data_IF_024723600026
#
_entry.id   IF_024723600026
#
_cell.length_a   1.000
_cell.length_b   1.000
_cell.length_c   1.000
_cell.angle_alpha   90.00
_cell.angle_beta   90.00
_cell.angle_gamma   90.00
#
_symmetry.space_group_name_H-M   'P 1'
#
loop_
_entity.id
_entity.type
_entity.pdbx_description
1 polymer ?
#
# COMPACT_ATOMS: atom_id res chain seq x y z
N UNK A 1 18.43 -19.57 14.89
CA UNK A 1 18.11 -18.81 13.63
C UNK A 1 17.58 -20.56 12.73
N UNK A 2 18.67 -21.02 12.33
CA UNK A 2 18.80 -22.10 10.81
C UNK A 2 17.22 -23.15 11.69
N UNK A 3 17.36 -23.73 12.96
CA UNK A 3 16.42 -24.58 13.11
C UNK A 3 14.54 -24.07 12.80
N UNK A 4 14.53 -22.58 12.81
CA UNK A 4 13.12 -22.45 12.80
C UNK A 4 12.78 -22.39 11.21
N UNK A 5 13.44 -21.83 10.37
CA UNK A 5 13.39 -22.10 9.00
C UNK A 5 13.38 -23.87 8.48
N UNK A 6 14.34 -25.00 9.06
CA UNK A 6 14.34 -26.37 8.90
C UNK A 6 13.00 -26.69 9.23
N UNK A 7 12.25 -26.20 10.13
CA UNK A 7 11.03 -26.85 10.84
C UNK A 7 10.03 -26.07 9.61
N UNK A 8 10.02 -24.84 9.12
CA UNK A 8 9.35 -24.59 8.25
C UNK A 8 9.12 -25.09 6.56
N UNK A 9 10.27 -25.37 6.36
CA UNK A 9 10.98 -26.32 4.87
C UNK A 9 10.57 -27.76 5.30
N UNK A 10 10.17 -28.42 6.30
CA UNK A 10 10.13 -29.79 6.59
C UNK A 10 8.52 -29.78 6.81
N UNK A 11 7.78 -29.28 6.47
CA UNK A 11 6.15 -29.26 6.16
C UNK A 11 5.39 -28.85 5.26
N UNK A 12 6.33 -28.21 4.42
CA UNK A 12 5.48 -27.87 3.09
C UNK A 12 5.65 -29.49 1.78
N UNK A 13 4.53 -29.78 1.71
CA UNK A 13 4.41 -30.90 0.91
C UNK A 13 5.03 -30.31 -0.88
N UNK A 14 5.73 -31.58 -1.89
CA UNK A 14 5.74 -31.11 -3.34
C UNK A 14 6.83 -30.51 -3.80
N UNK A 15 7.51 -29.97 -2.86
CA UNK A 15 9.11 -29.94 -3.71
C UNK A 15 10.45 -30.38 -2.94
N UNK A 16 11.43 -30.60 -3.63
CA UNK A 16 12.93 -31.36 -3.32
C UNK A 16 13.71 -29.98 -2.87
N UNK A 17 13.40 -29.12 -2.74
CA UNK A 17 13.92 -27.71 -2.47
C UNK A 17 12.99 -26.95 -1.48
N UNK A 18 13.59 -26.41 -0.12
CA UNK A 18 13.73 -25.30 0.52
C UNK A 18 12.85 -23.99 0.04
N UNK A 19 14.12 -23.34 -0.84
CA UNK A 19 13.59 -21.88 -1.10
C UNK A 19 12.57 -22.14 -2.16
N UNK A 20 12.29 -23.26 -3.31
CA UNK A 20 11.38 -23.46 -4.07
C UNK A 20 9.87 -23.74 -4.15
N UNK A 21 9.69 -24.58 -2.55
CA UNK A 21 8.34 -24.31 -2.14
C UNK A 21 7.76 -23.29 -1.49
N UNK A 22 9.02 -22.33 -1.05
CA UNK A 22 8.52 -21.10 -0.28
C UNK A 22 7.85 -19.81 -1.57
N UNK A 23 8.91 -20.64 -2.81
CA UNK A 23 8.82 -18.92 -3.97
C UNK A 23 7.38 -19.71 -4.48
N UNK A 24 6.98 -21.07 -4.35
CA UNK A 24 5.61 -21.08 -5.39
C UNK A 24 5.16 -20.87 -3.89
N UNK A 25 4.60 -21.02 -2.89
CA UNK A 25 3.65 -20.58 -1.70
C UNK A 25 3.08 -19.02 -2.33
N UNK A 26 4.73 -17.76 -2.10
CA UNK A 26 4.72 -16.48 -2.23
C UNK A 26 4.03 -16.20 -4.04
N UNK A 27 4.20 -17.00 -4.87
CA UNK A 27 3.75 -16.87 -6.15
C UNK A 27 2.06 -17.18 -5.96
N UNK A 28 1.14 -18.20 -5.53
CA UNK A 28 0.08 -18.43 -4.96
C UNK A 28 -0.31 -17.29 -4.54
N UNK A 29 -0.11 -16.79 -2.87
CA UNK A 29 -0.70 -16.11 -3.04
C UNK A 29 -0.63 -14.47 -3.41
N UNK A 30 0.44 -13.93 -4.43
CA UNK A 30 0.63 -12.93 -4.62
C UNK A 30 0.49 -13.18 -6.22
N UNK A 31 0.36 -13.53 -6.94
CA UNK A 31 -0.49 -14.10 -8.22
C UNK A 31 -1.76 -13.24 -8.02
N UNK A 32 -2.85 -12.98 -7.16
CA UNK A 32 -3.81 -12.05 -6.67
C UNK A 32 -3.72 -10.95 -6.98
N UNK A 33 -2.41 -10.28 -6.68
CA UNK A 33 -2.05 -8.80 -6.78
C UNK A 33 -1.44 -8.69 -8.25
N UNK A 34 -1.33 -9.66 -9.06
CA UNK A 34 -0.89 -9.57 -10.36
C UNK A 34 1.13 -9.15 -10.16
N UNK A 35 1.66 -9.93 -9.35
CA UNK A 35 2.85 -10.02 -8.58
C UNK A 35 3.80 -11.03 -8.54
N UNK A 36 4.61 -11.42 -9.87
CA UNK A 36 5.32 -12.10 -10.22
C UNK A 36 6.65 -12.39 -9.28
N UNK A 37 6.63 -13.64 -8.57
CA UNK A 37 8.29 -13.49 -7.59
C UNK A 37 8.73 -14.85 -8.47
N UNK A 38 9.95 -14.48 -8.72
CA UNK A 38 10.92 -14.92 -9.12
C UNK A 38 12.17 -15.76 -8.55
N UNK A 39 12.68 -15.13 -7.64
CA UNK A 39 13.94 -14.81 -6.63
C UNK A 39 13.19 -14.95 -5.14
N UNK A 40 14.48 -14.65 -4.56
CA UNK A 40 14.22 -14.09 -2.91
C UNK A 40 15.56 -12.88 -2.97
N UNK A 41 15.96 -12.07 -4.10
CA UNK A 41 16.79 -11.04 -3.72
C UNK A 41 15.74 -9.91 -4.84
N UNK A 42 16.13 -9.29 -6.15
CA UNK A 42 15.77 -8.43 -6.48
C UNK A 42 14.40 -8.43 -7.08
N UNK A 43 13.28 -9.41 -6.86
CA UNK A 43 11.93 -9.58 -6.39
C UNK A 43 11.61 -9.15 -5.50
N UNK A 44 12.23 -8.80 -4.68
CA UNK A 44 11.89 -8.17 -3.23
C UNK A 44 11.86 -6.82 -3.04
N UNK A 45 13.02 -6.16 -4.02
CA UNK A 45 13.63 -5.08 -3.68
C UNK A 45 12.61 -3.88 -3.59
N UNK A 46 11.63 -3.55 -4.22
CA UNK A 46 10.73 -2.81 -4.58
C UNK A 46 9.45 -2.24 -3.55
N UNK A 47 9.80 -3.20 -2.68
CA UNK A 47 9.03 -3.48 -0.79
C UNK A 47 7.58 -3.97 -1.58
N UNK A 48 7.08 -3.42 -2.35
CA UNK A 48 5.50 -3.92 -2.81
C UNK A 48 5.53 -5.67 -2.76
N UNK A 49 6.29 -6.38 -2.70
CA UNK A 49 6.12 -7.62 -2.53
C UNK A 49 6.00 -8.24 -1.21
N UNK A 50 6.45 -7.16 -0.31
CA UNK A 50 6.20 -7.32 0.94
C UNK A 50 4.87 -7.20 1.39
N UNK A 51 4.57 -5.71 1.39
CA UNK A 51 3.07 -5.05 1.27
C UNK A 51 1.99 -5.74 0.91
N UNK A 52 2.07 -6.48 -0.53
CA UNK A 52 1.05 -7.27 -0.99
C UNK A 52 1.41 -8.46 0.04
N UNK A 53 1.90 -9.04 0.26
CA UNK A 53 1.90 -10.26 0.75
C UNK A 53 1.20 -10.03 2.56
N UNK A 54 1.78 -9.20 3.15
CA UNK A 54 1.18 -8.84 4.71
C UNK A 54 -0.51 -8.12 4.15
N UNK A 55 -0.34 -7.51 3.26
CA UNK A 55 -2.32 -7.42 2.54
C UNK A 55 -2.98 -8.71 2.69
N UNK A 56 -2.07 -10.00 2.04
CA UNK A 56 -2.98 -11.02 2.42
C UNK A 56 -3.83 -11.58 3.32
N UNK A 57 -3.08 -10.97 4.14
CA UNK A 57 -3.59 -11.59 5.88
C UNK A 57 -4.34 -9.95 6.46
N UNK A 58 -4.29 -8.64 6.58
CA UNK A 58 -4.03 -7.67 7.30
C UNK A 58 -4.68 -6.28 5.65
N UNK A 59 -5.76 -6.41 5.36
CA UNK A 59 -5.77 -4.93 4.12
C UNK A 59 -6.15 -4.08 5.32
N UNK A 60 -6.72 -3.81 6.14
CA UNK A 60 -7.31 -2.81 7.20
C UNK A 60 -5.98 -2.15 7.62
N UNK A 61 -4.53 -2.76 7.16
CA UNK A 61 -3.64 -2.16 7.64
C UNK A 61 -2.45 -1.27 6.61
N UNK A 62 -2.92 -1.74 5.19
CA UNK A 62 -1.95 -1.65 4.19
C UNK A 62 -2.80 -0.99 3.01
N UNK A 63 -2.59 -0.49 2.44
CA UNK A 63 -3.69 0.15 1.06
C UNK A 63 -2.54 0.12 -0.12
N UNK A 64 -2.61 -0.54 -1.08
CA UNK A 64 -1.50 -1.06 -1.85
C UNK A 64 -1.81 -0.21 -3.22
N UNK A 65 -2.93 0.82 -3.42
CA UNK A 65 -2.79 1.86 -4.58
C UNK A 65 -2.36 3.14 -3.99
N UNK A 66 -2.12 3.53 -2.38
CA UNK A 66 -1.66 4.79 -2.04
C UNK A 66 -0.04 4.22 -2.05
N UNK A 67 0.05 2.53 -1.90
CA UNK A 67 1.65 1.97 -1.36
C UNK A 67 2.58 1.64 -2.77
N UNK A 68 2.07 1.65 -3.59
CA UNK A 68 2.50 1.95 -4.96
C UNK A 68 3.36 2.97 -5.72
N UNK A 69 2.33 3.98 -5.35
CA UNK A 69 3.08 5.78 -5.52
C UNK A 69 3.95 5.92 -4.59
N UNK A 70 4.49 5.34 -3.23
CA UNK A 70 5.47 6.03 -2.87
C UNK A 70 6.53 5.36 -2.70
N UNK A 71 7.77 5.93 -2.75
CA UNK A 71 8.85 5.68 -2.29
C UNK A 71 9.40 4.36 -1.46
N UNK A 72 10.31 3.48 -1.93
CA UNK A 72 11.03 2.35 -1.56
C UNK A 72 11.18 2.44 -0.24
N UNK A 73 11.58 3.17 0.34
CA UNK A 73 11.89 3.69 1.62
C UNK A 73 10.79 3.33 2.63
N UNK A 74 10.07 4.30 2.64
CA UNK A 74 8.35 4.17 2.68
C UNK A 74 7.61 3.10 2.83
N UNK A 75 7.89 2.80 1.38
CA UNK A 75 7.09 1.06 1.38
C UNK A 75 7.75 -0.11 2.67
N UNK A 76 8.69 -0.19 2.81
CA UNK A 76 9.67 -0.86 3.40
C UNK A 76 9.41 -0.53 5.14
N UNK A 77 9.31 0.98 5.54
CA UNK A 77 8.78 1.09 6.56
C UNK A 77 7.46 0.74 6.90
N UNK A 78 6.19 0.76 5.63
CA UNK A 78 4.85 0.64 6.43
C UNK A 78 5.15 -0.92 6.44
N UNK A 79 5.77 -1.92 5.59
CA UNK A 79 5.38 -3.27 5.66
C UNK A 79 6.43 -3.67 7.29
N UNK A 80 6.88 -3.22 7.33
CA UNK A 80 7.85 -3.77 8.87
C UNK A 80 7.04 -3.32 10.21
N UNK A 81 6.82 -2.11 9.93
CA UNK A 81 5.86 -1.77 10.85
C UNK A 81 4.95 -2.19 11.17
N UNK A 82 3.63 -2.60 10.36
CA UNK A 82 3.05 -3.45 10.48
C UNK A 82 3.00 -4.87 10.48
N UNK A 83 4.44 -5.64 9.74
CA UNK A 83 4.86 -6.88 10.67
C UNK A 83 5.30 -7.03 12.07
N UNK A 84 5.91 -5.99 12.49
CA UNK A 84 6.01 -5.30 14.09
C UNK A 84 5.07 -5.53 14.92
N UNK A 85 3.93 -5.16 14.71
CA UNK A 85 2.34 -4.86 15.23
C UNK A 85 1.91 -5.82 15.48
N UNK A 86 2.13 -6.74 14.55
CA UNK A 86 1.54 -7.96 14.87
C UNK A 86 2.27 -9.40 15.42
N UNK A 87 3.24 -8.64 16.11
CA UNK A 87 4.84 -9.64 16.59
C UNK A 87 5.86 -9.91 15.73
N UNK A 88 6.09 -10.22 14.43
CA UNK A 88 6.76 -10.56 13.56
C UNK A 88 7.91 -9.69 13.63
N UNK A 89 9.26 -10.31 14.14
CA UNK A 89 10.77 -9.96 14.14
C UNK A 89 11.16 -9.40 13.19
N UNK A 90 11.27 -8.22 12.80
CA UNK A 90 11.91 -7.71 11.39
C UNK A 90 13.66 -7.69 12.03
N UNK A 91 14.50 -8.18 10.50
CA UNK A 91 15.04 -8.96 10.65
C UNK A 91 16.27 -8.13 9.45
N UNK A 92 15.67 -7.11 8.88
CA UNK A 92 15.69 -6.82 7.18
C UNK A 92 15.99 -5.36 7.86
N UNK A 93 17.28 -4.37 7.39
CA UNK A 93 17.23 -3.14 8.02
C UNK A 93 16.04 -2.04 6.44
N UNK A 94 15.46 -1.44 6.44
CA UNK A 94 15.31 -0.61 5.61
C UNK A 94 16.43 0.12 4.71
N UNK A 95 17.33 0.83 5.37
CA UNK A 95 18.33 1.13 4.37
C UNK A 95 19.08 -0.16 3.64
N UNK A 96 19.51 -1.16 4.47
CA UNK A 96 20.02 -2.22 3.47
C UNK A 96 19.28 -2.66 2.30
N UNK A 97 17.95 -2.53 2.53
CA UNK A 97 17.40 -2.77 1.54
C UNK A 97 16.94 -1.77 0.25
N UNK A 98 16.97 -0.92 0.76
CA UNK A 98 16.65 0.45 0.06
C UNK A 98 18.04 0.75 -0.88
N UNK A 99 18.66 0.82 -0.16
CA UNK A 99 20.07 1.22 -0.92
C UNK A 99 20.59 -0.18 -1.90
N UNK A 100 20.60 -1.18 -1.48
CA UNK A 100 20.77 -2.75 -2.47
C UNK A 100 19.43 -2.94 -3.31
N UNK A 101 20.45 -3.04 -4.61
CA UNK A 101 19.36 -3.94 -5.60
C UNK A 101 19.77 -5.16 -5.69
N UNK A 102 20.46 -5.83 -4.90
CA UNK A 102 21.22 -6.98 -4.85
C UNK A 102 21.22 -7.66 -3.23
N UNK A 103 19.89 -7.60 -2.55
CA UNK A 103 19.75 -8.11 -0.72
C UNK A 103 19.90 -9.18 -0.93
N UNK A 104 20.39 -9.41 0.66
CA UNK A 104 20.90 -10.87 0.62
C UNK A 104 20.06 -11.48 0.99
N UNK A 105 19.80 -12.64 0.06
CA UNK A 105 18.98 -13.75 -0.15
C UNK A 105 17.98 -15.06 1.30
N UNK A 106 19.19 -15.07 1.28
CA UNK A 106 18.99 -15.78 2.50
C UNK A 106 18.30 -15.39 3.65
N UNK A 107 18.72 -13.87 4.19
CA UNK A 107 17.89 -13.06 5.37
C UNK A 107 16.40 -12.70 4.67
N UNK A 108 16.54 -12.43 2.99
CA UNK A 108 14.57 -11.90 2.86
C UNK A 108 13.83 -13.60 2.49
N UNK A 109 14.86 -15.02 2.29
CA UNK A 109 13.94 -15.97 2.11
C UNK A 109 13.56 -16.37 3.90
N UNK A 110 14.74 -16.14 4.75
CA UNK A 110 14.32 -16.36 6.05
C UNK A 110 13.05 -15.10 6.96
N UNK A 111 13.29 -13.94 6.67
CA UNK A 111 12.07 -12.82 7.16
C UNK A 111 10.52 -13.29 6.41
N UNK A 112 10.56 -13.63 4.60
CA UNK A 112 9.47 -14.30 4.34
C UNK A 112 8.88 -15.70 5.17
N UNK A 113 9.89 -16.44 5.52
CA UNK A 113 9.36 -17.77 6.04
C UNK A 113 8.90 -17.09 7.62
N UNK A 114 9.63 -15.90 8.00
CA UNK A 114 9.16 -15.73 9.55
C UNK A 114 7.46 -15.47 9.26
N UNK A 115 7.31 -14.76 8.28
CA UNK A 115 5.81 -14.71 7.58
C UNK A 115 4.91 -15.61 7.56
N UNK A 116 5.34 -16.41 6.77
CA UNK A 116 4.84 -17.77 6.24
C UNK A 116 4.42 -18.31 8.01
N UNK A 117 5.28 -18.87 8.85
CA UNK A 117 5.06 -19.47 9.86
C UNK A 117 4.63 -18.62 10.77
N UNK A 118 3.98 -17.04 10.59
CA UNK A 118 3.16 -16.32 11.70
C UNK A 118 1.79 -16.39 11.51
N UNK A 119 1.62 -16.45 10.10
CA UNK A 119 0.13 -16.77 9.38
C UNK A 119 -0.50 -17.55 9.16
N UNK A 120 0.30 -18.46 8.39
CA UNK A 120 0.07 -20.51 7.88
C UNK A 120 0.47 -20.74 8.93
N UNK A 121 0.21 -20.85 10.41
CA UNK A 121 1.13 -21.19 11.17
C UNK A 121 0.65 -22.52 12.13
N UNK A 122 1.36 -23.48 10.53
CA UNK A 122 1.57 -25.05 11.01
C UNK A 122 0.42 -25.91 12.16
N UNK A 123 -0.79 -25.47 11.60
CA UNK A 123 -2.27 -26.16 11.97
C UNK A 123 -2.08 -27.46 11.84
N UNK A 124 -2.25 -28.41 13.76
CA UNK A 124 -2.05 -29.40 13.47
C UNK A 124 -3.39 -29.23 13.83
N UNK A 125 -4.37 -30.08 12.20
CA UNK A 125 -5.73 -30.18 11.55
C UNK A 125 -6.53 -29.80 12.45
N UNK A 126 -7.06 -28.94 11.87
CA UNK A 126 -8.73 -28.29 11.53
C UNK A 126 -9.45 -28.29 10.84
N UNK A 127 -10.22 -28.49 9.98
CA UNK A 127 -11.13 -28.67 8.61
C UNK A 127 -11.95 -27.75 8.69
N UNK A 128 -11.63 -26.33 8.94
CA UNK A 128 -12.59 -24.86 8.94
C UNK A 128 -13.17 -24.81 6.98
N UNK A 129 -14.34 -25.11 7.64
CA UNK A 129 -14.94 -25.40 5.68
C UNK A 129 -15.40 -24.29 5.06
N UNK A 130 -15.64 -24.07 3.80
CA UNK A 130 -15.57 -23.10 2.73
C UNK A 130 -17.29 -22.38 3.23
N UNK A 131 -17.30 -21.11 2.22
CA UNK A 131 -17.97 -19.84 1.67
C UNK A 131 -18.37 -19.01 3.41
N UNK A 132 -17.76 -17.84 3.30
CA UNK A 132 -18.60 -17.06 3.22
C UNK A 132 -19.16 -16.50 2.19
N UNK A 133 -20.71 -16.30 2.25
CA UNK A 133 -21.82 -15.72 1.00
C UNK A 133 -21.49 -14.11 0.28
N UNK A 134 -21.42 -14.82 -1.06
CA UNK A 134 -21.18 -13.06 -1.86
C UNK A 134 -22.80 -12.44 -1.85
N UNK A 135 -22.96 -10.77 -1.19
CA UNK A 135 -24.35 -10.65 -1.18
C UNK A 135 -24.42 -10.14 -3.00
N UNK A 136 -24.97 -10.86 -3.70
CA UNK A 136 -25.01 -10.62 -4.93
C UNK A 136 -26.58 -9.84 -5.22
N UNK A 137 -27.06 -9.12 -6.38
CA UNK A 137 -27.94 -8.91 -7.22
C UNK A 137 -28.72 -7.56 -6.11
N UNK A 138 -28.98 -6.61 -6.66
CA UNK A 138 -29.43 -6.51 -8.30
C UNK A 138 -30.07 -4.76 -8.41
N UNK A 139 -29.26 -4.49 -9.86
CA UNK A 139 -30.49 -3.52 -10.49
C UNK A 139 -30.96 -1.65 -9.73
N UNK A 140 -30.73 -1.03 -10.26
CA UNK A 140 -31.43 0.31 -10.72
C UNK A 140 -32.23 -0.02 -11.66
N UNK A 141 -33.36 0.31 -11.54
CA UNK A 141 -33.09 1.70 -12.61
C UNK A 141 -33.91 2.83 -12.33
N UNK A 142 -34.14 3.79 -13.31
CA UNK A 142 -34.19 5.09 -13.42
C UNK A 142 -35.69 5.77 -13.03
N UNK A 143 -35.95 6.53 -12.53
CA UNK A 143 -36.78 7.56 -13.29
C UNK A 143 -36.66 9.19 -12.84
N UNK A 144 -36.85 9.88 -13.86
CA UNK A 144 -36.87 11.19 -14.12
C UNK A 144 -37.79 11.58 -13.93
N UNK A 145 -38.10 12.83 -12.73
CA UNK A 145 -39.43 13.49 -13.08
C UNK A 145 -38.93 15.06 -13.31
N UNK A 146 -39.65 16.32 -13.53
CA UNK A 146 -39.67 17.35 -13.72
C UNK A 146 -40.42 18.21 -13.03
N UNK A 147 -40.50 19.22 -11.97
CA UNK A 147 -41.51 20.46 -11.91
C UNK A 147 -40.96 21.40 -11.07
N UNK A 148 -40.89 22.53 -10.97
CA UNK A 148 -40.92 23.70 -10.52
C UNK A 148 -41.73 24.16 -10.63
N UNK A 149 -42.13 25.87 -10.17
CA UNK A 149 -41.74 26.94 -9.63
C UNK A 149 -41.95 27.73 -8.44
N UNK A 150 -42.18 28.75 -8.56
CA UNK A 150 -42.43 29.81 -7.33
C UNK A 150 -41.63 29.94 -5.76
N UNK A 151 -40.82 30.76 -5.62
CA UNK A 151 -41.00 32.60 -5.39
C UNK A 151 -41.75 33.10 -4.51
N UNK A 152 -41.22 33.70 -3.28
CA UNK A 152 -41.72 35.15 -2.78
C UNK A 152 -40.30 35.69 -1.75
N UNK A 153 -40.09 36.93 -1.69
CA UNK A 153 -39.02 37.38 -0.99
C UNK A 153 -39.30 37.94 0.47
N UNK A 154 -38.87 39.27 0.93
CA UNK A 154 -38.29 40.22 1.92
C UNK A 154 -37.98 39.03 3.61
N UNK A 155 -37.02 39.67 4.27
CA UNK A 155 -36.59 41.43 4.79
C UNK A 155 -37.41 41.57 6.02
N UNK A 156 -37.30 42.35 6.57
CA UNK A 156 -35.56 42.61 7.56
C UNK A 156 -35.97 42.70 9.22
N UNK A 157 -34.69 42.76 10.00
CA UNK A 157 -33.96 44.32 10.19
C UNK A 157 -33.31 44.25 11.85
N UNK A 158 -31.70 44.34 11.17
CA UNK A 158 -31.43 44.86 12.91
C UNK A 158 -31.43 44.03 13.94
N UNK A 159 -30.51 44.78 15.20
CA UNK A 159 -29.29 45.64 15.01
C UNK A 159 -28.36 44.75 16.58
N UNK A 160 -27.27 44.94 17.29
CA UNK A 160 -26.72 46.53 16.67
C UNK A 160 -25.09 46.15 17.07
N UNK A 161 -24.31 46.82 16.63
CA UNK A 161 -23.40 47.61 17.27
C UNK A 161 -22.47 47.01 18.48
N UNK A 162 -20.58 47.30 18.65
CA UNK A 162 -19.86 48.43 17.56
C UNK A 162 -18.44 48.21 17.83
N UNK A 163 -17.71 48.58 16.81
CA UNK A 163 -16.50 49.28 17.07
C UNK A 163 -14.85 48.23 17.32
N UNK A 164 -13.44 48.28 16.59
CA UNK A 164 -12.94 48.67 16.61
C UNK A 164 -11.96 48.90 15.74
N UNK A 165 -11.26 49.37 14.53
CA UNK A 165 -9.89 49.31 13.90
C UNK A 165 -8.97 48.21 13.71
N UNK A 166 -8.92 47.88 12.73
CA UNK A 166 -8.10 48.31 12.15
C UNK A 166 -7.60 48.33 10.15
N UNK A 167 -6.95 49.42 9.27
CA UNK A 167 -7.27 49.71 7.92
C UNK A 167 -5.58 48.36 7.44
N UNK A 168 -5.55 47.96 6.80
CA UNK A 168 -5.22 48.51 5.27
C UNK A 168 -5.88 48.07 4.09
N UNK A 169 -6.06 48.67 2.91
CA UNK A 169 -5.46 48.31 1.30
C UNK A 169 -5.35 47.06 0.51
N UNK A 170 -6.54 46.21 -0.15
CA UNK A 170 -6.45 45.49 -1.42
C UNK A 170 -5.69 46.37 -2.42
N UNK A 171 -4.92 45.64 -3.28
CA UNK A 171 -4.82 45.85 -4.89
C UNK A 171 -4.68 44.70 -5.21
N UNK A 172 -5.64 44.51 -6.49
CA UNK A 172 -5.52 43.52 -7.24
C UNK A 172 -5.24 43.87 -9.21
N UNK A 173 -4.06 42.92 -9.70
CA UNK A 173 -3.91 42.72 -11.19
C UNK A 173 -3.13 41.87 -11.48
N UNK A 174 -3.42 40.83 -11.64
CA UNK A 174 -4.18 40.13 -13.36
C UNK A 174 -2.88 39.75 -14.28
N UNK A 175 -2.96 38.85 -14.85
CA UNK A 175 -2.76 38.19 -15.91
C UNK A 175 -1.24 39.35 -16.59
N UNK A 176 0.07 37.80 -16.82
CA UNK A 176 -0.44 37.43 -18.07
C UNK A 176 0.91 36.24 -17.89
N UNK A 177 0.82 35.59 -19.03
CA UNK A 177 1.60 34.50 -19.82
C UNK A 177 2.49 35.09 -21.14
N UNK A 178 3.41 35.45 -21.62
CA UNK A 178 3.67 34.26 -22.78
C UNK A 178 5.17 33.99 -22.93
N UNK A 179 5.70 33.41 -23.92
CA UNK A 179 6.97 32.85 -23.98
C UNK A 179 7.97 33.30 -24.82
N UNK A 180 9.38 32.77 -24.96
CA UNK A 180 9.90 32.53 -26.08
C UNK A 180 11.30 33.70 -25.76
N UNK A 181 12.45 32.54 -26.40
CA UNK A 181 13.43 33.06 -26.58
C UNK A 181 14.78 34.12 -26.57
N UNK A 182 15.93 33.71 -26.08
CA UNK A 182 17.09 33.91 -27.07
C UNK A 182 18.45 34.27 -26.14
N UNK A 183 19.79 34.66 -26.69
CA UNK A 183 21.07 34.36 -26.09
C UNK A 183 21.43 33.63 -25.24
N UNK A 184 22.60 32.99 -25.70
CA UNK A 184 23.73 32.89 -26.28
C UNK A 184 25.11 33.49 -26.02
N UNK A 185 26.35 32.89 -26.22
CA UNK A 185 27.42 33.49 -25.53
C UNK A 185 27.69 33.09 -24.66
N UNK A 186 29.63 32.78 -24.16
CA UNK A 186 30.42 32.42 -25.06
C UNK A 186 31.62 31.41 -24.42
N UNK A 187 32.42 31.68 -24.62
CA UNK A 187 34.34 30.76 -24.15
C UNK A 187 33.98 29.49 -23.55
N UNK A 188 35.20 28.79 -23.38
CA UNK A 188 36.55 28.86 -24.30
C UNK A 188 36.54 27.45 -25.13
#
# INVERSE_FOLDING_TARGET
MKSIVEAVFARMPGSVCKRDALLKWCGEKLANYGITITNFSNSWTDGIAFCSLLHSYLPDRIDLDVIKNESKKKRFEIAFSVASSVGIVTILDVEEMCSSEWPDWERVMYYVALIFRHFEGLIPSQPVSPSMPIPQATSSPLSSSNSSPTFSSSSSSSSASSSSSSLCASLRTSNSIPTTLCSALQTV
#
